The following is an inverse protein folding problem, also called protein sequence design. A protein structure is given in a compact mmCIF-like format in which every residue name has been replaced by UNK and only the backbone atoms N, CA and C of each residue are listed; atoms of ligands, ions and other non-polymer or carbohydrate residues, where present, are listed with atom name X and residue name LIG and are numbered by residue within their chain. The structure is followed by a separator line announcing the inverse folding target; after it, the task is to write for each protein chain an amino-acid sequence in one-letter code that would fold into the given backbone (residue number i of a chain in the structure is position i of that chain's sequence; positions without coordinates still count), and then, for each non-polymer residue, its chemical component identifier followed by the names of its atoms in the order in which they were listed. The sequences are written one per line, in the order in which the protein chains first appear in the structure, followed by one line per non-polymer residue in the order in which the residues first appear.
data_IF_422884245028
#
_entry.id   IF_422884245028
#
_cell.length_a   1.000
_cell.length_b   1.000
_cell.length_c   1.000
_cell.angle_alpha   90.00
_cell.angle_beta   90.00
_cell.angle_gamma   90.00
#
_symmetry.space_group_name_H-M   'P 1'
#
loop_
_entity.id
_entity.type
_entity.pdbx_description
1 polymer ?
#
# COMPACT_ATOMS: atom_id res chain seq x y z
N UNK A 1 36.37 -54.12 -45.12
CA UNK A 1 37.08 -54.75 -43.74
C UNK A 1 36.13 -54.83 -42.81
N UNK A 2 35.90 -56.12 -43.01
CA UNK A 2 34.76 -57.14 -42.34
C UNK A 2 35.51 -56.86 -40.42
N UNK A 3 34.99 -56.31 -39.74
CA UNK A 3 34.76 -56.22 -38.39
C UNK A 3 34.84 -57.45 -37.49
N UNK A 4 35.37 -58.42 -37.47
CA UNK A 4 35.58 -59.75 -36.20
C UNK A 4 34.40 -59.79 -35.34
N UNK A 5 33.11 -60.51 -35.72
CA UNK A 5 32.22 -60.41 -34.93
C UNK A 5 32.21 -60.75 -33.16
N UNK A 6 33.18 -61.19 -32.74
CA UNK A 6 33.62 -62.22 -31.60
C UNK A 6 34.13 -60.53 -30.92
N UNK A 7 35.04 -59.78 -31.65
CA UNK A 7 35.49 -58.50 -30.84
C UNK A 7 34.55 -57.46 -30.47
N UNK A 8 33.30 -57.33 -31.38
CA UNK A 8 32.00 -56.11 -30.84
C UNK A 8 31.58 -55.80 -30.00
N UNK A 9 31.61 -56.88 -28.91
CA UNK A 9 31.28 -56.95 -27.90
C UNK A 9 31.55 -56.44 -26.54
N UNK A 10 32.89 -57.19 -26.69
CA UNK A 10 33.70 -55.91 -26.07
C UNK A 10 34.85 -54.93 -25.85
N UNK A 11 34.83 -54.52 -27.49
CA UNK A 11 34.77 -53.21 -27.83
C UNK A 11 33.66 -52.10 -27.53
N UNK A 12 32.23 -52.38 -27.35
CA UNK A 12 31.04 -52.07 -27.18
C UNK A 12 31.40 -51.51 -25.53
N UNK A 13 31.42 -52.93 -25.06
CA UNK A 13 31.65 -52.28 -23.38
C UNK A 13 32.73 -51.96 -22.99
N UNK A 14 34.02 -51.69 -23.71
CA UNK A 14 35.05 -50.85 -23.54
C UNK A 14 34.75 -49.16 -23.47
N UNK A 15 34.35 -48.79 -24.55
CA UNK A 15 33.50 -47.69 -25.06
C UNK A 15 32.63 -47.54 -24.18
N UNK A 16 32.14 -47.87 -23.72
CA UNK A 16 30.98 -47.99 -22.54
C UNK A 16 31.57 -47.77 -21.51
N UNK A 17 32.34 -48.53 -20.68
CA UNK A 17 33.11 -47.96 -19.81
C UNK A 17 33.77 -46.64 -19.62
N UNK A 18 34.64 -46.85 -21.03
CA UNK A 18 35.48 -45.04 -20.99
C UNK A 18 34.20 -43.95 -21.06
N UNK A 19 33.33 -43.80 -22.03
CA UNK A 19 32.12 -42.94 -21.30
C UNK A 19 31.82 -42.62 -20.37
N UNK A 20 31.12 -43.57 -19.22
CA UNK A 20 30.55 -43.63 -17.97
C UNK A 20 31.82 -43.19 -17.14
N UNK A 21 33.47 -43.56 -17.25
CA UNK A 21 34.78 -42.86 -16.71
C UNK A 21 34.45 -41.86 -17.22
N UNK A 22 34.32 -41.17 -17.87
CA UNK A 22 34.49 -39.64 -18.45
C UNK A 22 33.18 -39.05 -17.66
N UNK A 23 32.04 -39.16 -17.70
CA UNK A 23 31.17 -38.42 -17.41
C UNK A 23 31.38 -38.63 -15.29
N UNK A 24 31.62 -39.39 -14.85
CA UNK A 24 31.63 -39.28 -14.05
C UNK A 24 33.08 -38.68 -13.13
N UNK A 25 33.93 -38.25 -14.10
CA UNK A 25 35.04 -37.48 -13.36
C UNK A 25 34.34 -36.59 -14.03
N UNK A 26 33.59 -36.15 -15.44
CA UNK A 26 33.37 -34.49 -15.37
C UNK A 26 31.74 -33.82 -14.22
N UNK A 27 31.43 -35.20 -13.99
CA UNK A 27 30.89 -34.93 -12.50
C UNK A 27 31.20 -34.94 -11.10
N UNK A 28 32.76 -35.57 -10.76
CA UNK A 28 33.36 -35.03 -10.20
C UNK A 28 34.05 -33.62 -10.08
N UNK A 29 34.49 -33.20 -11.03
CA UNK A 29 34.87 -31.49 -11.42
C UNK A 29 33.68 -30.48 -11.24
N UNK A 30 32.67 -30.85 -11.43
CA UNK A 30 31.15 -30.31 -10.93
C UNK A 30 31.42 -29.73 -9.72
N UNK A 31 31.07 -31.22 -9.32
CA UNK A 31 31.15 -31.32 -7.29
C UNK A 31 32.01 -30.59 -6.88
N UNK A 32 33.48 -31.03 -7.45
CA UNK A 32 34.69 -29.92 -6.56
C UNK A 32 34.46 -28.13 -7.11
N UNK A 33 33.51 -27.65 -8.17
CA UNK A 33 33.44 -26.39 -8.42
C UNK A 33 32.44 -26.19 -7.53
N UNK A 34 31.28 -26.94 -7.67
CA UNK A 34 30.64 -26.37 -6.55
C UNK A 34 30.63 -25.97 -5.16
N UNK A 35 31.72 -26.92 -4.83
CA UNK A 35 31.92 -26.58 -3.32
C UNK A 35 32.66 -25.97 -2.78
N UNK A 36 33.88 -24.72 -3.90
CA UNK A 36 34.59 -24.01 -4.15
C UNK A 36 33.67 -23.02 -3.52
N UNK A 37 32.48 -23.21 -4.76
CA UNK A 37 31.77 -21.69 -4.68
C UNK A 37 30.79 -21.50 -3.43
N UNK A 38 30.38 -22.92 -2.81
CA UNK A 38 29.75 -22.87 -1.78
C UNK A 38 31.00 -22.26 -0.40
N UNK A 39 31.73 -22.66 -0.47
CA UNK A 39 33.04 -22.60 0.82
C UNK A 39 33.30 -20.52 0.54
N UNK A 40 33.21 -20.01 -0.81
CA UNK A 40 33.61 -18.76 -0.93
C UNK A 40 32.57 -18.27 -0.82
N UNK A 41 31.32 -18.37 -0.74
CA UNK A 41 30.09 -17.99 -0.22
C UNK A 41 30.23 -18.06 1.10
N UNK A 42 30.27 -19.15 2.05
CA UNK A 42 29.95 -19.38 3.15
C UNK A 42 31.05 -18.56 4.20
N UNK A 43 32.58 -18.34 3.27
CA UNK A 43 33.43 -17.45 4.20
C UNK A 43 33.86 -16.34 3.82
N UNK A 44 32.16 -15.75 3.24
CA UNK A 44 32.85 -14.18 2.33
C UNK A 44 32.46 -13.51 3.95
N UNK A 45 33.36 -12.71 4.72
CA UNK A 45 32.87 -11.88 6.05
C UNK A 45 32.23 -10.84 5.44
N UNK A 46 31.66 -10.61 3.70
CA UNK A 46 30.64 -9.40 4.06
C UNK A 46 29.40 -10.09 3.39
N UNK A 47 29.19 -11.33 3.40
CA UNK A 47 28.14 -12.12 2.48
C UNK A 47 27.30 -12.12 4.18
N UNK A 48 26.66 -11.13 4.68
CA UNK A 48 25.98 -10.86 5.47
C UNK A 48 24.11 -10.90 5.60
N UNK A 49 23.56 -12.05 5.14
CA UNK A 49 22.40 -12.08 4.85
C UNK A 49 21.14 -10.66 5.53
N UNK A 50 21.11 -10.79 6.60
CA UNK A 50 20.70 -9.92 7.52
C UNK A 50 21.03 -8.85 7.12
N UNK A 51 21.93 -8.07 7.15
CA UNK A 51 22.75 -6.90 7.10
C UNK A 51 21.81 -6.38 5.76
N UNK A 52 22.10 -7.10 4.68
CA UNK A 52 21.62 -6.87 3.63
C UNK A 52 19.82 -6.51 3.23
N UNK A 53 19.28 -7.35 3.92
CA UNK A 53 18.02 -7.54 4.16
C UNK A 53 17.65 -6.68 5.08
N UNK A 54 18.16 -5.85 6.10
CA UNK A 54 18.49 -4.39 6.72
C UNK A 54 18.57 -3.40 6.07
N UNK A 55 19.35 -3.37 4.81
CA UNK A 55 19.96 -2.37 3.68
C UNK A 55 19.02 -2.07 3.28
N UNK A 56 18.28 -3.12 2.65
CA UNK A 56 16.97 -3.12 1.44
C UNK A 56 15.88 -2.70 2.26
N UNK A 57 15.53 -3.12 3.51
CA UNK A 57 14.82 -2.53 4.19
C UNK A 57 14.09 -1.06 4.54
N UNK A 58 16.23 -0.68 5.08
CA UNK A 58 15.68 0.97 5.13
C UNK A 58 15.75 1.58 4.16
N UNK A 59 16.41 1.42 2.66
CA UNK A 59 15.87 2.04 1.70
C UNK A 59 14.95 2.06 0.85
N UNK A 60 14.08 1.53 1.74
CA UNK A 60 12.26 0.52 0.81
C UNK A 60 11.61 1.72 2.00
N UNK A 61 12.13 2.08 3.28
CA UNK A 61 11.78 3.49 4.22
C UNK A 61 12.10 4.56 3.56
N UNK A 62 13.10 4.72 3.43
CA UNK A 62 13.71 5.83 2.87
C UNK A 62 13.12 6.58 1.25
N UNK A 63 12.23 6.00 0.51
CA UNK A 63 11.81 5.53 -0.70
C UNK A 63 10.22 5.86 0.04
N UNK A 64 9.58 5.50 0.85
CA UNK A 64 8.24 5.90 1.26
C UNK A 64 8.31 7.17 1.37
N UNK A 65 9.25 7.64 2.60
CA UNK A 65 9.39 8.59 3.47
C UNK A 65 9.38 9.80 2.06
N UNK A 66 9.92 9.53 1.01
CA UNK A 66 10.33 10.50 -0.29
C UNK A 66 8.78 10.36 -1.01
N UNK A 67 8.40 9.59 -0.99
CA UNK A 67 6.79 9.40 -1.83
C UNK A 67 6.33 10.43 -0.81
N UNK A 68 6.19 10.28 0.47
CA UNK A 68 5.34 10.90 0.95
C UNK A 68 5.52 12.15 0.68
N UNK A 69 6.72 12.87 0.82
CA UNK A 69 7.46 14.59 0.92
C UNK A 69 6.87 14.60 -0.51
N UNK A 70 7.03 13.95 -1.85
CA UNK A 70 7.17 13.91 -2.99
C UNK A 70 5.61 14.41 -3.21
N UNK A 71 4.44 13.82 -2.44
CA UNK A 71 3.47 14.51 -2.76
C UNK A 71 2.62 15.48 -1.95
N UNK A 72 3.51 15.77 -1.18
CA UNK A 72 2.97 16.84 -0.03
C UNK A 72 3.52 17.84 -0.95
N UNK A 73 4.75 17.95 -1.73
CA UNK A 73 5.27 19.37 -2.55
C UNK A 73 4.32 19.39 -3.74
N UNK A 74 4.00 18.66 -4.20
CA UNK A 74 2.55 18.41 -5.34
C UNK A 74 2.21 19.12 -4.99
N UNK A 75 0.81 18.76 -3.83
CA UNK A 75 -0.07 19.00 -3.48
C UNK A 75 0.09 20.45 -2.83
N UNK A 76 1.44 20.76 -2.07
CA UNK A 76 1.57 22.00 -1.99
C UNK A 76 1.55 23.13 -3.25
N UNK A 77 2.95 22.42 -4.77
CA UNK A 77 2.73 23.23 -5.94
C UNK A 77 1.20 23.35 -6.30
N UNK A 78 0.73 22.42 -6.20
CA UNK A 78 -1.05 22.44 -6.63
C UNK A 78 -1.94 23.67 -6.28
N UNK A 79 -1.61 23.95 -4.98
CA UNK A 79 -2.72 24.95 -4.27
C UNK A 79 -2.05 25.83 -4.33
N UNK A 80 -0.42 26.17 -4.65
CA UNK A 80 0.23 27.63 -5.49
C UNK A 80 -0.56 27.80 -6.58
N UNK A 81 -0.17 26.98 -7.45
CA UNK A 81 -0.59 26.93 -9.34
C UNK A 81 -2.58 27.39 -9.19
N UNK A 82 -3.09 26.37 -8.34
CA UNK A 82 -4.57 27.45 -8.26
C UNK A 82 -4.57 28.44 -7.74
N UNK A 83 -3.77 28.70 -6.45
CA UNK A 83 -4.24 29.85 -6.06
C UNK A 83 -3.71 31.64 -7.00
N UNK A 84 -2.61 30.98 -7.53
CA UNK A 84 -2.50 32.14 -8.66
C UNK A 84 -3.18 32.37 -9.48
N UNK A 85 -3.82 31.31 -10.46
CA UNK A 85 -5.41 31.92 -11.04
C UNK A 85 -5.85 32.00 -11.04
N UNK A 86 -6.30 32.44 -9.42
CA UNK A 86 -8.00 32.87 -8.72
C UNK A 86 -7.45 34.40 -8.66
N UNK A 87 -6.70 35.21 -8.83
CA UNK A 87 -6.33 36.35 -8.57
C UNK A 87 -7.16 37.36 -9.82
N UNK A 88 -7.38 36.21 -10.77
CA UNK A 88 -8.17 37.69 -12.23
C UNK A 88 -9.48 37.20 -11.91
N UNK A 89 -10.21 35.61 -11.71
CA UNK A 89 -11.11 36.02 -11.85
C UNK A 89 -12.25 35.67 -10.61
N UNK A 90 -13.28 35.80 -10.46
CA UNK A 90 -14.92 35.95 -9.52
C UNK A 90 -15.01 34.19 -10.19
N UNK A 91 -14.35 33.24 -9.20
CA UNK A 91 -14.54 31.85 -9.21
C UNK A 91 -15.99 31.74 -8.98
N UNK A 92 -16.61 31.14 -10.34
CA UNK A 92 -17.86 30.38 -10.25
C UNK A 92 -18.11 29.24 -9.08
N UNK A 93 -18.71 29.36 -8.08
CA UNK A 93 -19.51 28.20 -7.40
C UNK A 93 -18.88 26.91 -7.77
N UNK A 94 -19.21 26.62 -9.40
CA UNK A 94 -19.11 25.12 -10.02
C UNK A 94 -18.14 24.71 -10.40
N UNK A 95 -17.11 25.51 -10.01
CA UNK A 95 -15.53 25.00 -10.49
C UNK A 95 -14.91 24.35 -9.23
N UNK A 96 -15.35 24.82 -8.16
CA UNK A 96 -14.82 24.47 -6.75
C UNK A 96 -15.79 22.79 -6.18
N UNK A 97 -16.88 22.96 -6.81
CA UNK A 97 -17.76 21.59 -6.85
C UNK A 97 -17.46 20.71 -8.03
N UNK A 98 -16.72 21.44 -8.99
CA UNK A 98 -16.02 19.90 -9.75
C UNK A 98 -14.69 19.30 -9.30
N UNK A 99 -14.22 20.24 -8.39
CA UNK A 99 -13.10 19.27 -7.95
C UNK A 99 -13.31 18.73 -6.50
N UNK A 100 -14.68 19.30 -5.87
CA UNK A 100 -14.76 19.02 -3.84
C UNK A 100 -15.77 17.67 -4.69
N UNK A 101 -16.57 17.58 -5.07
CA UNK A 101 -17.33 16.12 -5.19
C UNK A 101 -16.62 14.79 -5.89
N UNK A 102 -16.06 14.90 -6.58
CA UNK A 102 -14.85 13.63 -6.55
C UNK A 102 -14.30 13.10 -5.48
N UNK A 103 -13.59 14.10 -4.56
CA UNK A 103 -12.77 13.75 -3.78
C UNK A 103 -13.97 13.19 -2.36
N UNK A 104 -14.93 14.10 -2.08
CA UNK A 104 -16.53 13.16 -2.05
C UNK A 104 -16.83 11.76 -2.21
N UNK A 105 -16.87 11.73 -3.58
CA UNK A 105 -17.54 10.08 -4.14
C UNK A 105 -16.10 9.63 -3.65
N UNK A 106 -14.97 9.75 -3.96
CA UNK A 106 -14.02 9.09 -3.33
C UNK A 106 -13.39 8.44 -1.71
N UNK A 107 -13.92 8.97 -1.62
CA UNK A 107 -14.25 8.95 0.21
C UNK A 107 -15.27 7.77 0.69
N UNK A 108 -16.34 8.28 0.11
CA UNK A 108 -17.59 7.19 -0.09
C UNK A 108 -16.78 6.05 -0.79
N UNK A 109 -16.35 5.82 -1.80
CA UNK A 109 -15.63 4.67 -2.15
C UNK A 109 -14.76 4.16 -1.32
N UNK A 110 -13.96 4.58 -0.79
CA UNK A 110 -13.14 4.25 0.20
C UNK A 110 -13.68 3.12 1.80
N UNK A 111 -14.88 3.67 1.54
CA UNK A 111 -15.51 3.40 2.74
C UNK A 111 -16.21 1.74 2.07
N UNK A 112 -16.99 2.02 1.17
CA UNK A 112 -17.43 0.83 0.80
C UNK A 112 -16.51 -0.47 0.51
N UNK A 113 -15.31 0.41 -0.50
CA UNK A 113 -14.28 -0.69 -0.38
C UNK A 113 -13.40 -1.74 1.03
N UNK A 114 -13.53 -0.45 1.61
CA UNK A 114 -13.30 -1.21 3.14
C UNK A 114 -14.16 -2.12 3.91
N UNK A 115 -15.42 -1.97 3.51
CA UNK A 115 -16.28 -3.19 3.78
C UNK A 115 -16.27 -3.94 3.04
N UNK A 116 -16.30 -4.20 1.82
CA UNK A 116 -16.43 -5.24 0.76
C UNK A 116 -15.12 -5.94 1.03
N UNK A 117 -13.76 -5.57 1.60
CA UNK A 117 -12.37 -6.07 1.46
C UNK A 117 -12.69 -6.95 3.02
N UNK A 118 -13.13 -6.50 3.63
CA UNK A 118 -13.39 -6.82 4.79
C UNK A 118 -14.54 -8.27 5.46
N UNK A 119 -15.33 -8.11 3.91
CA UNK A 119 -16.36 -9.36 3.84
C UNK A 119 -17.40 -9.04 4.09
N UNK A 120 -17.78 -7.27 4.55
CA UNK A 120 -18.48 -6.85 5.40
C UNK A 120 -19.81 -6.62 4.43
N UNK A 121 -21.22 -6.80 4.69
CA UNK A 121 -22.02 -5.99 3.67
C UNK A 121 -22.71 -4.62 4.12
N UNK A 122 -21.95 -4.20 5.65
CA UNK A 122 -22.69 -3.01 6.12
C UNK A 122 -21.35 -2.47 6.86
N UNK A 123 -21.25 -0.79 6.51
CA UNK A 123 -20.58 -0.31 7.08
C UNK A 123 -20.93 0.25 8.16
N UNK A 124 -19.92 0.26 9.69
CA UNK A 124 -19.83 0.27 10.62
C UNK A 124 -20.31 2.06 11.16
N UNK A 125 -21.63 2.30 11.88
CA UNK A 125 -21.38 3.43 12.68
C UNK A 125 -20.34 4.44 12.51
N UNK A 126 -19.47 3.76 13.10
CA UNK A 126 -17.76 4.35 13.50
C UNK A 126 -17.13 5.32 12.05
N UNK A 127 -16.88 4.28 11.11
CA UNK A 127 -16.44 4.42 9.56
C UNK A 127 -17.61 5.75 9.00
N UNK A 128 -18.82 5.57 9.06
CA UNK A 128 -19.39 6.67 8.76
C UNK A 128 -19.04 8.25 9.86
N UNK A 129 -19.57 7.73 11.03
CA UNK A 129 -18.95 9.24 11.55
C UNK A 129 -17.26 9.93 11.36
N UNK A 130 -16.71 8.74 11.13
CA UNK A 130 -15.10 9.32 10.48
C UNK A 130 -15.07 10.18 9.18
N UNK A 131 -16.31 9.60 8.18
CA UNK A 131 -16.14 10.32 7.21
C UNK A 131 -17.02 11.63 7.06
N UNK A 132 -17.92 11.65 8.07
CA UNK A 132 -18.36 12.85 8.60
C UNK A 132 -17.30 14.44 8.91
N UNK A 133 -16.52 13.51 9.81
CA UNK A 133 -15.17 14.49 10.33
C UNK A 133 -14.29 14.84 9.41
N UNK A 134 -14.24 14.05 8.37
CA UNK A 134 -13.49 14.23 7.69
C UNK A 134 -14.09 15.29 5.99
N UNK A 135 -15.43 15.24 6.28
CA UNK A 135 -16.30 15.75 5.11
C UNK A 135 -15.97 17.57 6.06
N UNK A 136 -16.30 17.62 7.26
CA UNK A 136 -16.15 18.75 7.93
C UNK A 136 -15.27 19.49 8.07
N UNK A 137 -14.19 18.68 8.15
CA UNK A 137 -11.98 19.64 7.35
C UNK A 137 -12.42 20.19 6.08
N UNK A 138 -13.04 19.10 5.31
CA UNK A 138 -12.96 19.47 4.06
C UNK A 138 -14.01 21.43 4.06
N UNK A 139 -15.47 21.12 4.50
CA UNK A 139 -15.57 22.63 4.55
C UNK A 139 -14.84 23.32 5.40
N UNK A 140 -14.24 23.29 6.83
CA UNK A 140 -13.73 24.13 7.27
C UNK A 140 -12.40 24.73 6.10
N UNK A 141 -11.88 23.60 5.67
CA UNK A 141 -10.46 24.66 4.38
C UNK A 141 -11.35 25.30 3.57
N UNK A 142 -12.21 25.14 2.96
CA UNK A 142 -13.16 26.26 1.61
C UNK A 142 -13.40 27.04 2.54
N UNK A 143 -14.17 27.17 3.87
CA UNK A 143 -14.08 28.60 4.34
C UNK A 143 -12.94 29.17 4.84
N UNK A 144 -12.02 28.70 5.03
CA UNK A 144 -10.89 29.26 5.65
C UNK A 144 -10.18 30.22 4.13
N UNK A 145 -10.32 29.30 3.23
CA UNK A 145 -9.74 29.73 1.55
C UNK A 145 -10.53 31.34 1.22
N UNK A 146 -11.80 31.51 2.01
CA UNK A 146 -12.60 32.40 1.70
C UNK A 146 -13.84 31.91 0.25
N UNK A 147 -13.29 30.73 0.13
CA UNK A 147 -14.55 30.03 -0.97
C UNK A 147 -15.51 29.24 -0.84
N UNK A 148 -15.93 29.15 0.37
CA UNK A 148 -17.49 28.63 0.95
C UNK A 148 -17.89 30.15 1.04
N UNK A 149 -19.19 30.33 0.09
CA UNK A 149 -20.41 30.85 0.01
C UNK A 149 -21.52 31.09 1.01
N UNK A 150 -21.32 31.11 2.50
CA UNK A 150 -21.83 30.99 3.37
C UNK A 150 -22.36 32.46 4.00
N UNK A 151 -23.10 32.60 4.67
CA UNK A 151 -23.54 33.87 5.79
C UNK A 151 -22.93 33.42 7.19
N UNK A 152 -22.84 34.38 7.96
CA UNK A 152 -22.13 34.01 9.29
C UNK A 152 -23.40 33.19 10.11
N UNK A 153 -24.94 33.68 9.61
CA UNK A 153 -25.93 33.40 10.56
C UNK A 153 -26.53 31.74 9.79
N UNK A 154 -25.43 31.27 8.73
CA UNK A 154 -25.97 30.24 8.11
C UNK A 154 -24.95 28.76 9.07
N UNK A 155 -23.89 29.29 9.32
CA UNK A 155 -22.96 28.83 9.81
C UNK A 155 -22.82 28.52 11.27
N UNK A 156 -23.07 29.95 11.78
CA UNK A 156 -23.88 29.36 13.42
C UNK A 156 -25.14 28.05 13.53
N UNK A 157 -25.89 28.39 12.48
CA UNK A 157 -26.96 27.35 12.51
C UNK A 157 -26.80 26.01 11.95
N UNK A 158 -25.62 26.16 11.10
CA UNK A 158 -24.86 24.70 10.98
C UNK A 158 -23.98 23.54 11.76
N UNK A 159 -23.47 25.15 12.49
CA UNK A 159 -22.52 24.35 13.46
C UNK A 159 -23.30 24.17 14.99
N UNK A 160 -24.55 24.96 14.95
CA UNK A 160 -24.93 23.99 16.40
C UNK A 160 -25.40 22.73 16.16
N UNK A 161 -26.11 22.91 14.72
CA UNK A 161 -26.98 21.20 14.73
C UNK A 161 -25.94 20.42 14.40
N UNK A 162 -24.80 20.59 14.08
CA UNK A 162 -23.56 19.30 14.03
C UNK A 162 -23.25 19.17 15.33
N UNK A 163 -22.87 20.40 16.22
CA UNK A 163 -22.94 19.85 17.71
C UNK A 163 -23.73 18.72 18.31
N UNK A 164 -24.93 19.38 18.04
CA UNK A 164 -25.83 18.26 18.28
C UNK A 164 -26.21 16.85 17.82
N UNK A 165 -25.88 17.24 16.60
CA UNK A 165 -25.64 15.78 15.56
C UNK A 165 -24.70 14.54 16.56
N UNK A 166 -23.39 15.40 16.54
CA UNK A 166 -22.23 14.46 17.80
C UNK A 166 -22.71 14.52 18.62
N UNK A 167 -23.23 15.22 19.62
CA UNK A 167 -23.95 14.91 20.61
C UNK A 167 -25.02 13.68 20.85
N UNK A 168 -25.55 13.75 19.77
CA UNK A 168 -26.93 12.36 20.11
C UNK A 168 -26.14 10.95 19.60
N UNK A 169 -25.17 10.82 18.70
CA UNK A 169 -24.14 10.13 18.19
C UNK A 169 -23.28 9.28 19.39
N UNK A 170 -22.92 10.67 20.12
CA UNK A 170 -21.88 10.34 21.52
C UNK A 170 -22.84 9.34 22.69
N UNK A 171 -24.56 10.10 22.53
CA UNK A 171 -25.27 9.70 23.72
C UNK A 171 -25.81 8.12 23.24
N UNK A 172 -26.13 8.18 22.10
CA UNK A 172 -26.70 6.51 21.40
C UNK A 172 -25.32 5.46 21.58
N UNK A 173 -23.66 6.00 21.23
CA UNK A 173 -22.94 5.44 21.77
C UNK A 173 -22.81 4.88 23.04
N UNK A 174 -23.15 6.10 24.07
CA UNK A 174 -22.63 5.52 25.24
C UNK A 174 -23.96 4.63 25.87
N UNK A 175 -24.59 5.04 25.35
CA UNK A 175 -26.65 4.00 25.54
C UNK A 175 -26.20 2.67 25.38
N UNK A 176 -25.75 2.07 23.77
CA UNK A 176 -25.04 1.05 23.32
C UNK A 176 -24.49 0.35 24.18
N UNK A 177 -22.98 1.11 25.07
CA UNK A 177 -21.91 0.05 25.58
C UNK A 177 -21.94 0.12 27.21
N UNK A 178 -23.47 1.01 27.66
CA UNK A 178 -24.24 0.93 28.85
C UNK A 178 -25.21 -0.33 28.91
N UNK A 179 -25.99 -0.62 27.50
CA UNK A 179 -26.53 -1.76 27.15
C UNK A 179 -26.23 -3.22 26.97
N UNK A 180 -25.12 -3.48 27.52
CA UNK A 180 -24.73 -4.53 27.77
C UNK A 180 -23.78 -4.83 29.36
N UNK A 181 -25.11 -5.33 30.28
CA UNK A 181 -24.49 -5.85 31.30
C UNK A 181 -25.45 -6.94 31.24
N UNK A 182 -24.54 -8.28 30.98
CA UNK A 182 -25.26 -9.33 31.12
C UNK A 182 -26.08 -9.96 31.69
N UNK A 183 -26.82 -10.47 30.87
CA UNK A 183 -27.79 -10.92 31.32
C UNK A 183 -27.31 -12.86 31.06
N UNK A 184 -26.79 -13.29 31.89
CA UNK A 184 -26.86 -15.07 31.87
C UNK A 184 -28.09 -15.40 32.82
N UNK A 185 -29.22 -15.89 32.52
CA UNK A 185 -29.64 -16.80 33.43
C UNK A 185 -30.69 -17.66 31.82
#
# INVERSE_FOLDING_TARGET
MEQNPQLILPIEAQNKFEKVADENHQLHLLLDSQNIILDELQNDPNFDEDKILDSINSVNKEIEETDLLLQKAQFALNDILLNRQQNDQKESPSEILKIILPRFQSLIFEICKNVVDNGQTNASLLMIYELEQKVIKIIDSLRQKGVYPESEADFRKYFEDMQNHHARIHAFIQDVLKGEPGEQQ
#
